data_IF_158897907990
#
_entry.id   IF_158897907990
#
_cell.length_a   1.000
_cell.length_b   1.000
_cell.length_c   1.000
_cell.angle_alpha   90.00
_cell.angle_beta   90.00
_cell.angle_gamma   90.00
#
_symmetry.space_group_name_H-M   'P 1'
#
loop_
_entity.id
_entity.type
_entity.pdbx_description
1 polymer ?
#
# COMPACT_ATOMS: atom_id res chain seq x y z
N UNK A 1 -14.65 19.06 -32.70
CA UNK A 1 -13.74 19.35 -31.90
C UNK A 1 -14.04 18.05 -30.55
N UNK A 2 -12.81 17.16 -30.96
CA UNK A 2 -13.00 15.72 -30.55
C UNK A 2 -12.65 15.80 -29.33
N UNK A 3 -13.14 15.57 -28.25
CA UNK A 3 -12.94 15.41 -26.64
C UNK A 3 -11.75 13.92 -26.20
N UNK A 4 -11.26 14.94 -25.61
CA UNK A 4 -10.37 13.74 -24.95
C UNK A 4 -10.66 12.37 -23.96
N UNK A 5 -9.89 11.02 -24.43
CA UNK A 5 -10.36 10.12 -23.80
C UNK A 5 -9.81 10.21 -21.74
N UNK A 6 -10.86 10.50 -21.34
CA UNK A 6 -10.61 10.10 -19.69
C UNK A 6 -9.69 9.15 -19.38
N UNK A 7 -8.49 8.94 -18.84
CA UNK A 7 -7.25 7.81 -18.49
C UNK A 7 -8.79 6.85 -17.26
N UNK A 8 -9.00 5.99 -17.61
CA UNK A 8 -9.17 4.79 -16.52
C UNK A 8 -8.48 4.67 -15.32
N UNK A 9 -8.88 5.13 -14.41
CA UNK A 9 -8.85 4.98 -12.93
C UNK A 9 -9.92 4.47 -12.30
N UNK A 10 -10.33 3.08 -12.04
CA UNK A 10 -11.30 2.42 -10.94
C UNK A 10 -11.26 1.24 -10.29
N UNK A 11 -9.87 1.43 -9.29
CA UNK A 11 -9.97 0.71 -8.76
C UNK A 11 -11.14 1.00 -7.34
N UNK A 12 -12.18 -0.05 -7.40
CA UNK A 12 -13.57 -0.20 -6.94
C UNK A 12 -13.05 -0.77 -5.88
N UNK A 13 -12.69 -0.27 -4.39
CA UNK A 13 -12.24 -0.88 -3.62
C UNK A 13 -13.67 -1.19 -2.94
N UNK A 14 -14.30 -2.12 -3.11
CA UNK A 14 -15.17 -2.95 -2.14
C UNK A 14 -14.75 -3.15 -0.90
N UNK A 15 -15.43 -2.30 0.15
CA UNK A 15 -15.28 -2.19 1.63
C UNK A 15 -15.79 -3.37 1.96
N UNK A 16 -14.37 -3.88 2.66
CA UNK A 16 -14.49 -5.35 3.87
C UNK A 16 -15.08 -5.36 4.52
N UNK A 17 -16.73 -5.66 4.29
CA UNK A 17 -17.66 -5.63 5.02
C UNK A 17 -17.56 -6.67 6.31
N UNK A 18 -17.75 -6.21 7.43
CA UNK A 18 -17.94 -6.94 8.51
C UNK A 18 -18.95 -8.35 8.44
N UNK A 19 -19.46 -8.48 7.14
CA UNK A 19 -20.39 -9.58 5.80
C UNK A 19 -20.19 -10.14 5.71
N UNK A 20 -18.46 -10.38 5.37
CA UNK A 20 -17.70 -11.19 4.29
C UNK A 20 -17.97 -13.15 4.79
N UNK A 21 -18.13 -13.90 4.03
CA UNK A 21 -18.42 -15.54 4.10
C UNK A 21 -16.68 -15.57 4.37
N UNK A 22 -15.22 -14.91 4.40
CA UNK A 22 -14.13 -15.30 4.79
C UNK A 22 -14.22 -15.37 6.39
N UNK A 23 -15.13 -14.55 6.96
CA UNK A 23 -15.60 -14.21 8.05
C UNK A 23 -16.64 -15.28 9.34
N UNK A 24 -17.36 -15.87 8.24
CA UNK A 24 -18.58 -16.47 8.46
C UNK A 24 -18.12 -17.80 8.84
N UNK A 25 -17.77 -18.29 10.50
CA UNK A 25 -18.09 -19.19 10.81
C UNK A 25 -19.35 -20.32 10.46
N UNK A 26 -19.44 -21.44 9.40
CA UNK A 26 -19.85 -21.68 8.75
C UNK A 26 -20.33 -23.73 9.61
N UNK A 27 -19.00 -23.63 10.50
CA UNK A 27 -20.06 -24.72 11.27
C UNK A 27 -19.09 -25.15 12.39
N UNK A 28 -19.96 -24.80 13.59
CA UNK A 28 -19.63 -25.42 14.95
C UNK A 28 -18.29 -25.51 15.67
N UNK A 29 -16.98 -24.70 15.51
CA UNK A 29 -15.71 -24.27 15.71
C UNK A 29 -15.17 -23.29 15.03
N UNK A 30 -15.04 -22.51 16.02
CA UNK A 30 -14.23 -21.03 15.67
C UNK A 30 -13.20 -21.22 15.68
N UNK A 31 -12.56 -21.19 13.95
CA UNK A 31 -11.39 -21.49 13.75
C UNK A 31 -10.17 -20.51 14.95
N UNK A 32 -9.12 -20.93 14.92
CA UNK A 32 -8.45 -19.84 15.90
C UNK A 32 -8.37 -18.89 14.90
N UNK A 33 -8.59 -17.11 15.60
CA UNK A 33 -8.33 -16.02 14.71
C UNK A 33 -7.48 -16.76 13.87
N UNK A 34 -5.93 -17.20 14.31
CA UNK A 34 -4.92 -17.23 13.87
C UNK A 34 -4.97 -18.00 12.33
N UNK A 35 -5.31 -19.10 12.36
CA UNK A 35 -5.71 -20.17 10.63
C UNK A 35 -6.48 -19.31 10.19
N UNK A 36 -8.07 -18.01 10.54
CA UNK A 36 -8.60 -17.94 9.51
C UNK A 36 -7.84 -16.91 9.18
N UNK A 37 -6.92 -15.98 9.84
CA UNK A 37 -6.01 -14.57 9.37
C UNK A 37 -4.66 -15.42 8.44
N UNK A 38 -4.34 -16.40 8.02
CA UNK A 38 -3.65 -17.43 7.84
C UNK A 38 -3.97 -17.39 6.51
N UNK A 39 -5.14 -18.23 6.40
CA UNK A 39 -5.93 -18.24 4.86
C UNK A 39 -6.29 -17.11 4.31
N UNK A 40 -6.79 -16.00 4.92
CA UNK A 40 -6.73 -15.07 4.32
C UNK A 40 -5.62 -14.32 3.68
N UNK A 41 -4.75 -14.66 4.54
CA UNK A 41 -3.13 -13.48 3.86
C UNK A 41 -2.98 -14.59 2.70
N UNK A 42 -2.84 -16.06 2.41
CA UNK A 42 -2.19 -16.29 1.78
C UNK A 42 -3.41 -16.57 0.75
N UNK A 43 -4.51 -17.16 0.96
CA UNK A 43 -5.46 -17.40 -0.82
C UNK A 43 -6.19 -15.76 -0.66
N UNK A 44 -6.76 -15.43 -0.40
CA UNK A 44 -7.74 -14.32 -0.41
C UNK A 44 -7.05 -13.00 -0.39
N UNK A 45 -5.85 -12.48 -0.23
CA UNK A 45 -5.14 -11.49 -0.08
C UNK A 45 -4.12 -10.89 -1.26
N UNK A 46 -3.72 -12.35 -1.94
CA UNK A 46 -3.01 -12.53 -3.21
C UNK A 46 -3.82 -11.99 -4.76
N UNK A 47 -4.78 -13.07 -4.19
CA UNK A 47 -5.92 -13.03 -5.26
C UNK A 47 -6.48 -11.30 -5.27
N UNK A 48 -6.81 -10.82 -4.18
CA UNK A 48 -6.94 -9.28 -4.64
C UNK A 48 -5.95 -8.46 -5.25
N UNK A 49 -5.10 -8.81 -4.88
CA UNK A 49 -4.25 -7.66 -5.70
C UNK A 49 -3.39 -8.38 -7.04
N UNK A 50 -3.85 -9.31 -7.04
CA UNK A 50 -2.97 -9.78 -8.54
C UNK A 50 -1.43 -9.50 -8.88
N UNK A 51 -1.90 -8.87 -9.88
CA UNK A 51 -0.62 -8.27 -10.88
C UNK A 51 0.16 -6.98 -10.34
N UNK A 52 0.02 -6.60 -9.05
CA UNK A 52 -0.62 -4.88 -8.69
C UNK A 52 0.60 -5.06 -7.05
N UNK A 53 1.04 -6.50 -7.27
CA UNK A 53 2.41 -6.63 -6.08
C UNK A 53 4.01 -5.93 -6.69
N UNK A 54 3.91 -4.79 -6.56
CA UNK A 54 5.42 -4.62 -7.29
C UNK A 54 6.66 -5.01 -6.29
N UNK A 55 7.88 -5.80 -6.79
CA UNK A 55 8.84 -6.63 -6.29
C UNK A 55 9.83 -5.64 -5.83
N UNK A 56 10.53 -5.35 -4.89
CA UNK A 56 11.81 -4.95 -4.34
C UNK A 56 12.58 -5.19 -4.73
N UNK A 57 12.82 -4.92 -6.02
CA UNK A 57 14.42 -4.77 -6.60
C UNK A 57 15.53 -4.09 -6.54
N UNK A 58 16.39 -4.33 -7.99
CA UNK A 58 17.97 -2.94 -7.52
C UNK A 58 17.38 -1.61 -7.54
N UNK A 59 16.43 -1.19 -8.13
CA UNK A 59 16.13 0.10 -8.51
C UNK A 59 14.98 0.41 -6.77
N UNK A 60 14.72 0.02 -6.58
CA UNK A 60 13.82 0.19 -5.27
C UNK A 60 15.16 0.28 -4.02
N UNK A 61 16.04 -0.64 -4.35
CA UNK A 61 17.18 -0.70 -3.09
C UNK A 61 18.03 0.48 -3.12
N UNK A 62 18.49 0.53 -4.18
CA UNK A 62 19.05 1.93 -4.14
C UNK A 62 17.78 3.20 -3.99
N UNK A 63 16.96 3.30 -4.83
CA UNK A 63 16.91 4.53 -4.12
C UNK A 63 16.45 4.54 -2.33
N UNK A 64 16.26 2.98 -1.68
CA UNK A 64 16.13 3.34 -0.21
C UNK A 64 17.26 3.74 0.25
N UNK A 65 18.47 3.06 -0.50
CA UNK A 65 19.90 3.72 0.49
C UNK A 65 19.85 5.14 0.12
N UNK A 66 19.49 5.94 -1.14
CA UNK A 66 19.23 7.53 -0.95
C UNK A 66 18.87 8.29 -0.15
N UNK A 67 17.39 7.39 0.17
CA UNK A 67 16.31 8.23 0.90
C UNK A 67 16.83 8.27 2.40
N UNK A 68 17.18 6.90 2.73
CA UNK A 68 17.31 6.64 4.08
C UNK A 68 18.83 7.70 4.36
N UNK A 69 19.76 7.60 3.89
CA UNK A 69 20.65 8.40 3.65
C UNK A 69 20.14 10.29 3.83
N UNK A 70 19.32 10.41 2.94
CA UNK A 70 18.93 11.73 3.13
C UNK A 70 18.21 12.18 4.62
N UNK A 71 17.57 10.99 4.55
CA UNK A 71 16.60 11.08 6.10
C UNK A 71 17.46 11.55 6.82
N UNK A 72 18.71 10.31 7.29
CA UNK A 72 19.73 10.82 8.56
C UNK A 72 20.25 11.99 8.16
N UNK A 73 20.61 12.59 7.37
CA UNK A 73 21.22 13.81 7.34
C UNK A 73 20.33 15.22 7.79
N UNK A 74 19.13 14.36 7.67
CA UNK A 74 17.95 15.89 7.75
C UNK A 74 17.52 15.62 9.25
N UNK A 75 17.86 14.93 9.64
CA UNK A 75 17.92 14.70 11.06
C UNK A 75 16.46 14.05 11.60
N UNK A 76 15.77 13.52 9.94
CA UNK A 76 14.65 12.36 10.52
C UNK A 76 14.63 11.64 10.54
N UNK A 77 13.78 10.93 11.60
CA UNK A 77 13.68 9.22 11.43
C UNK A 77 13.30 8.34 10.75
N UNK A 78 13.26 7.81 10.08
CA UNK A 78 12.64 6.60 8.95
C UNK A 78 13.15 5.46 9.31
N UNK A 79 11.59 4.84 9.81
CA UNK A 79 11.79 3.10 9.72
C UNK A 79 12.20 2.70 8.43
N UNK A 80 13.22 1.16 8.71
CA UNK A 80 13.69 0.84 7.63
C UNK A 80 12.32 0.01 6.30
N UNK A 81 11.63 -0.31 7.19
CA UNK A 81 10.34 -0.69 6.59
C UNK A 81 9.52 0.41 5.37
N UNK A 82 9.28 1.91 6.10
CA UNK A 82 8.84 3.13 5.95
C UNK A 82 9.43 3.70 4.70
N UNK A 83 10.65 3.22 4.65
CA UNK A 83 12.17 3.71 3.48
C UNK A 83 11.82 3.05 2.41
N UNK A 84 11.51 2.03 2.90
CA UNK A 84 10.99 0.75 1.60
C UNK A 84 9.97 0.98 0.93
N UNK A 85 8.86 1.50 1.75
CA UNK A 85 7.83 1.52 0.67
C UNK A 85 7.80 3.36 0.43
N UNK A 86 8.55 4.02 0.50
CA UNK A 86 8.35 5.12 0.12
C UNK A 86 9.57 5.03 -1.37
N UNK A 87 10.74 4.34 -1.03
CA UNK A 87 11.32 3.89 -2.17
C UNK A 87 11.02 3.41 -3.36
N UNK A 88 10.11 2.48 -2.80
CA UNK A 88 9.01 2.06 -3.73
C UNK A 88 8.22 2.46 -4.69
N UNK A 89 7.87 3.52 -4.17
CA UNK A 89 6.71 4.79 -4.82
C UNK A 89 7.56 5.59 -5.24
N UNK A 90 9.13 6.19 -5.22
CA UNK A 90 10.17 7.13 -5.97
C UNK A 90 10.24 6.10 -7.07
N UNK A 91 10.90 4.61 -6.89
CA UNK A 91 11.54 3.91 -7.90
C UNK A 91 10.35 3.61 -8.97
N UNK A 92 9.33 3.61 -9.06
CA UNK A 92 8.21 3.56 -9.88
C UNK A 92 7.17 4.36 -10.06
N UNK A 93 7.55 5.84 -9.44
CA UNK A 93 6.21 6.77 -10.00
C UNK A 93 5.58 6.50 -9.60
N UNK A 94 5.39 6.39 -8.79
CA UNK A 94 3.72 5.92 -7.98
C UNK A 94 3.61 7.23 -7.04
N UNK A 95 2.21 7.62 -6.58
CA UNK A 95 1.79 8.04 -5.43
C UNK A 95 1.55 7.00 -4.18
N UNK A 96 1.83 7.37 -3.13
CA UNK A 96 2.13 7.11 -1.97
C UNK A 96 0.68 7.16 -1.31
N UNK A 97 -0.37 6.08 -0.94
CA UNK A 97 -1.71 6.52 -0.09
C UNK A 97 -1.01 6.15 1.51
N UNK A 98 -1.50 7.12 2.22
CA UNK A 98 -1.06 6.70 3.33
C UNK A 98 -1.51 8.03 4.43
N UNK A 99 -2.06 7.36 5.33
CA UNK A 99 -2.80 8.16 6.26
C UNK A 99 -1.88 9.36 7.45
N UNK A 100 -0.88 8.88 7.39
CA UNK A 100 -0.12 9.45 8.26
C UNK A 100 1.11 10.10 7.17
N UNK A 101 0.69 11.40 6.69
CA UNK A 101 1.43 12.16 5.24
C UNK A 101 2.99 12.82 6.22
N UNK A 102 2.84 13.39 7.24
CA UNK A 102 3.59 14.04 7.68
C UNK A 102 4.60 13.22 8.35
N UNK A 103 5.04 12.03 8.21
CA UNK A 103 6.30 11.10 8.41
C UNK A 103 6.51 11.18 6.99
N UNK A 104 6.17 10.82 6.17
CA UNK A 104 6.62 11.28 4.68
C UNK A 104 6.74 13.12 4.05
N UNK A 105 6.89 14.21 4.68
CA UNK A 105 6.85 15.24 4.15
C UNK A 105 8.24 15.81 3.04
N UNK A 106 8.46 16.12 2.61
CA UNK A 106 9.61 16.50 2.11
C UNK A 106 10.73 15.33 1.84
N UNK A 107 10.36 14.29 1.48
CA UNK A 107 11.34 13.38 0.44
C UNK A 107 10.79 13.03 -0.57
N UNK A 108 10.28 14.15 -1.41
CA UNK A 108 10.26 14.40 -2.86
C UNK A 108 9.21 13.39 -3.50
N UNK A 109 7.87 12.79 -2.49
CA UNK A 109 7.31 11.72 -2.86
C UNK A 109 5.71 12.15 -3.21
N UNK A 110 4.84 11.75 -4.18
CA UNK A 110 3.52 12.33 -4.19
C UNK A 110 2.68 11.44 -3.20
N UNK A 111 2.40 12.21 -2.07
CA UNK A 111 1.31 11.63 -0.79
C UNK A 111 -0.42 11.66 -1.69
N UNK A 112 -1.20 10.59 -0.71
CA UNK A 112 -2.51 10.91 -0.44
C UNK A 112 -2.94 10.45 0.32
N UNK A 113 -3.74 11.24 1.00
CA UNK A 113 -4.88 10.42 2.31
C UNK A 113 -6.22 10.19 2.30
N UNK A 114 -5.74 8.92 1.50
CA UNK A 114 -7.92 8.79 0.92
C UNK A 114 -8.68 8.86 2.10
N UNK A 115 -8.42 8.89 3.78
CA UNK A 115 -9.38 9.48 4.39
C UNK A 115 -9.88 10.97 4.62
N UNK A 116 -9.17 11.98 4.05
CA UNK A 116 -9.32 13.22 3.82
C UNK A 116 -9.69 13.89 2.05
N UNK A 117 -9.10 13.06 1.46
CA UNK A 117 -9.58 13.37 0.13
C UNK A 117 -10.67 12.16 -0.38
N UNK A 118 -11.75 12.87 -0.94
CA UNK A 118 -12.80 11.95 -1.30
C UNK A 118 -12.57 12.11 -2.63
N UNK A 119 -12.95 10.96 -3.51
CA UNK A 119 -12.63 10.64 -4.97
C UNK A 119 -13.74 11.48 -5.90
#
# INVERSE_FOLDING_TARGET
MAGQPRRGSLVHQRRVDRGDPAWRCTDGKRPRKRDALAEWLTQDLPQRFEQRVIPVDEPVAIACGDLMGFAKRSGRGLSSMDGLIAATAIAHDLTLAIRNIKDFEGFGIELVDPWTERP
#
